data_IF_969606120007
#
_entry.id   IF_969606120007
#
_cell.length_a   1.000
_cell.length_b   1.000
_cell.length_c   1.000
_cell.angle_alpha   90.00
_cell.angle_beta   90.00
_cell.angle_gamma   90.00
#
_symmetry.space_group_name_H-M   'P 1'
#
loop_
_entity.id
_entity.type
_entity.pdbx_description
1 polymer ?
#
# COMPACT_ATOMS: atom_id res chain seq x y z
N UNK A 1 -19.65 16.56 14.66
CA UNK A 1 -20.50 15.64 14.98
C UNK A 1 -21.88 15.52 16.31
N UNK A 2 -23.07 15.48 15.85
CA UNK A 2 -23.97 15.67 16.83
C UNK A 2 -23.31 14.45 18.40
N UNK A 3 -23.24 14.32 19.02
CA UNK A 3 -23.30 13.78 20.57
C UNK A 3 -24.34 13.03 20.58
N UNK A 4 -25.05 11.85 20.00
CA UNK A 4 -25.78 10.88 20.28
C UNK A 4 -26.15 10.58 20.95
N UNK A 5 -25.11 10.21 22.14
CA UNK A 5 -25.01 9.72 23.64
C UNK A 5 -25.41 10.70 24.52
N UNK A 6 -25.24 12.05 24.46
CA UNK A 6 -25.48 13.39 25.38
C UNK A 6 -27.02 13.67 25.17
N UNK A 7 -28.02 13.08 24.05
CA UNK A 7 -28.98 13.06 23.74
C UNK A 7 -30.28 12.69 24.64
N UNK A 8 -31.57 13.47 24.48
CA UNK A 8 -32.30 12.88 25.57
C UNK A 8 -33.28 12.04 24.37
N UNK A 9 -34.39 11.47 24.61
CA UNK A 9 -35.32 10.73 24.42
C UNK A 9 -35.98 11.27 22.84
N UNK A 10 -36.14 12.42 23.27
CA UNK A 10 -37.46 13.58 22.65
C UNK A 10 -36.42 14.03 21.24
N UNK A 11 -34.95 14.70 21.61
CA UNK A 11 -33.95 15.03 21.26
C UNK A 11 -33.67 14.02 19.96
N UNK A 12 -33.38 12.86 20.35
CA UNK A 12 -33.01 11.53 19.56
C UNK A 12 -34.32 11.49 18.23
N UNK A 13 -35.72 11.72 19.24
CA UNK A 13 -36.55 11.46 18.17
C UNK A 13 -36.86 12.57 17.10
N UNK A 14 -36.50 13.73 17.20
CA UNK A 14 -36.41 14.40 16.22
C UNK A 14 -35.31 14.42 15.36
N UNK A 15 -34.17 14.66 16.23
CA UNK A 15 -32.61 13.99 15.11
C UNK A 15 -33.15 13.17 13.82
N UNK A 16 -33.89 11.91 14.72
CA UNK A 16 -33.87 10.77 13.76
C UNK A 16 -35.46 11.42 12.52
N UNK A 17 -36.10 11.97 12.93
CA UNK A 17 -37.09 12.48 12.29
C UNK A 17 -36.68 13.05 10.72
N UNK A 18 -35.60 14.37 11.32
CA UNK A 18 -34.66 15.56 10.50
C UNK A 18 -33.72 14.26 9.27
N UNK A 19 -32.99 13.23 9.91
CA UNK A 19 -32.53 12.66 8.97
C UNK A 19 -32.42 11.77 8.49
N UNK A 20 -33.91 11.06 8.74
CA UNK A 20 -34.92 10.53 7.64
C UNK A 20 -35.71 10.63 6.54
N UNK A 21 -36.13 12.47 6.93
CA UNK A 21 -36.30 13.52 6.04
C UNK A 21 -35.51 13.49 4.64
N UNK A 22 -34.26 13.90 5.27
CA UNK A 22 -32.88 14.52 4.60
C UNK A 22 -32.51 13.05 3.31
N UNK A 23 -32.57 12.04 4.05
CA UNK A 23 -32.49 10.74 2.97
C UNK A 23 -33.37 10.26 2.38
N UNK A 24 -35.27 10.78 2.47
CA UNK A 24 -35.60 10.88 1.49
C UNK A 24 -35.28 12.02 0.31
N UNK A 25 -35.02 12.61 0.92
CA UNK A 25 -34.36 13.87 -0.29
C UNK A 25 -33.25 13.05 -0.93
N UNK A 26 -32.60 12.73 -0.50
CA UNK A 26 -31.58 12.05 -1.53
C UNK A 26 -32.27 10.56 -2.43
N UNK A 27 -32.79 10.24 -1.80
CA UNK A 27 -33.78 8.76 -2.60
C UNK A 27 -34.29 9.51 -3.51
N UNK A 28 -35.18 10.57 -3.17
CA UNK A 28 -35.94 11.22 -4.49
C UNK A 28 -35.02 11.71 -5.79
N UNK A 29 -33.54 11.64 -5.27
CA UNK A 29 -33.20 12.43 -6.54
C UNK A 29 -32.57 11.14 -7.30
N UNK A 30 -32.66 10.08 -7.11
CA UNK A 30 -33.07 9.02 -8.56
C UNK A 30 -31.39 8.71 -8.37
N UNK A 31 -30.02 8.78 -7.70
CA UNK A 31 -29.20 8.69 -7.77
C UNK A 31 -28.45 7.19 -7.99
N UNK A 32 -27.57 7.10 -9.30
CA UNK A 32 -27.32 5.65 -9.29
C UNK A 32 -25.46 5.82 -9.15
N UNK A 33 -24.93 5.79 -7.89
CA UNK A 33 -24.08 5.65 -7.58
C UNK A 33 -23.07 4.27 -7.26
N UNK A 34 -22.14 4.60 -7.62
CA UNK A 34 -21.29 3.05 -7.21
C UNK A 34 -20.19 3.88 -6.08
N UNK A 35 -20.21 3.25 -5.40
CA UNK A 35 -19.01 3.79 -3.64
C UNK A 35 -18.13 2.43 -3.84
N UNK A 36 -18.57 1.49 -4.30
CA UNK A 36 -18.04 0.10 -3.52
C UNK A 36 -15.95 0.19 -4.29
N UNK A 37 -15.73 0.53 -5.69
CA UNK A 37 -14.27 0.49 -5.98
C UNK A 37 -14.41 2.10 -6.55
N UNK A 38 -12.74 2.83 -6.32
CA UNK A 38 -12.04 3.28 -6.62
C UNK A 38 -11.73 2.91 -7.95
N UNK A 39 -11.85 3.71 -9.11
CA UNK A 39 -10.84 3.20 -9.69
C UNK A 39 -11.00 4.70 -11.05
N UNK A 40 -10.09 5.19 -12.06
CA UNK A 40 -10.37 5.69 -12.92
C UNK A 40 -11.70 5.66 -13.77
N UNK A 41 -12.00 6.89 -13.99
CA UNK A 41 -13.16 7.00 -14.71
C UNK A 41 -12.98 7.26 -16.05
N UNK A 42 -14.07 7.39 -17.17
CA UNK A 42 -13.59 6.93 -18.50
C UNK A 42 -12.45 8.84 -18.78
N UNK A 43 -13.01 9.29 -18.32
CA UNK A 43 -12.58 10.71 -19.28
C UNK A 43 -11.41 10.77 -18.59
N UNK A 44 -10.76 10.19 -17.59
CA UNK A 44 -9.38 10.37 -16.95
C UNK A 44 -9.25 8.83 -18.24
N UNK A 45 -9.46 7.70 -17.99
CA UNK A 45 -8.81 6.87 -19.39
C UNK A 45 -8.22 7.86 -20.50
N UNK A 46 -9.47 8.21 -21.33
CA UNK A 46 -9.72 9.17 -22.26
C UNK A 46 -8.27 9.78 -22.31
N UNK A 47 -7.57 10.89 -21.48
CA UNK A 47 -6.54 11.60 -21.51
C UNK A 47 -4.73 10.43 -21.49
N UNK A 48 -5.59 9.26 -21.51
CA UNK A 48 -4.13 8.16 -21.56
C UNK A 48 -4.43 7.83 -23.07
N UNK A 49 -5.29 8.01 -24.04
CA UNK A 49 -5.43 6.90 -25.47
C UNK A 49 -4.54 7.28 -26.31
N UNK A 50 -3.63 7.98 -26.24
CA UNK A 50 -1.91 8.64 -27.30
C UNK A 50 -1.40 7.34 -26.79
N UNK A 51 -1.24 6.92 -25.86
CA UNK A 51 0.20 6.03 -25.27
C UNK A 51 -0.48 4.82 -25.71
N UNK A 52 -1.75 4.22 -26.49
CA UNK A 52 -1.84 3.20 -26.86
C UNK A 52 -1.35 3.08 -29.03
N UNK A 53 -1.35 4.40 -29.03
CA UNK A 53 -0.55 5.00 -30.73
C UNK A 53 1.02 4.55 -30.59
N UNK A 54 1.67 4.17 -29.65
CA UNK A 54 2.92 4.24 -29.63
C UNK A 54 3.69 3.03 -30.84
N UNK A 55 4.51 3.78 -31.90
CA UNK A 55 4.71 3.12 -32.77
C UNK A 55 6.38 2.94 -32.65
N UNK A 56 6.56 3.59 -32.05
CA UNK A 56 8.54 3.44 -31.86
C UNK A 56 8.43 1.89 -30.34
N UNK A 57 9.05 0.76 -30.36
CA UNK A 57 9.08 -0.25 -29.47
C UNK A 57 11.04 -0.23 -29.44
N UNK A 58 11.98 0.53 -29.62
CA UNK A 58 12.92 0.38 -28.99
C UNK A 58 13.34 1.45 -27.96
N UNK A 59 14.05 0.79 -27.61
CA UNK A 59 14.41 2.05 -26.03
C UNK A 59 15.86 2.61 -26.64
N UNK A 60 16.28 3.79 -25.82
CA UNK A 60 17.28 4.25 -25.98
C UNK A 60 18.79 3.55 -25.92
N UNK A 61 18.58 2.13 -25.21
CA UNK A 61 19.76 1.66 -25.19
C UNK A 61 19.43 0.77 -26.21
N UNK A 62 18.88 0.87 -27.35
CA UNK A 62 18.76 -0.25 -28.59
C UNK A 62 18.49 -1.61 -28.45
N UNK A 63 17.46 -1.52 -27.17
CA UNK A 63 16.18 -2.47 -26.65
C UNK A 63 15.32 -2.52 -27.27
N UNK A 64 14.90 -3.52 -27.86
CA UNK A 64 13.57 -4.49 -28.82
C UNK A 64 12.47 -4.62 -28.08
N UNK A 65 11.37 -3.73 -27.41
CA UNK A 65 10.46 -3.99 -26.00
C UNK A 65 9.29 -4.97 -26.09
N UNK A 66 9.37 -5.57 -27.55
CA UNK A 66 8.35 -6.38 -28.09
C UNK A 66 9.10 -7.69 -27.18
N UNK A 67 10.64 -8.17 -27.43
CA UNK A 67 11.07 -9.47 -26.76
C UNK A 67 11.14 -9.17 -25.39
N UNK A 68 11.38 -10.66 -25.27
CA UNK A 68 11.64 -10.76 -23.66
C UNK A 68 13.33 -10.88 -23.56
N UNK A 69 13.65 -10.58 -22.01
CA UNK A 69 14.76 -10.80 -21.45
C UNK A 69 15.27 -10.16 -20.25
N UNK A 70 14.46 -8.78 -20.37
CA UNK A 70 14.52 -7.52 -19.83
C UNK A 70 14.12 -8.34 -17.68
N UNK A 71 14.69 -8.61 -17.02
CA UNK A 71 14.05 -9.61 -16.13
C UNK A 71 13.99 -8.89 -14.74
N UNK A 72 14.55 -7.53 -14.58
CA UNK A 72 14.14 -6.34 -13.69
C UNK A 72 13.32 -5.16 -14.81
N UNK A 73 12.97 -5.31 -16.26
CA UNK A 73 12.02 -4.35 -16.41
C UNK A 73 13.15 -3.13 -17.08
N UNK A 74 12.56 -3.09 -18.40
CA UNK A 74 13.20 -2.20 -19.21
C UNK A 74 14.16 -0.62 -18.46
N UNK A 75 15.14 -0.50 -18.45
CA UNK A 75 15.76 0.40 -17.71
C UNK A 75 15.18 1.79 -17.91
N UNK A 76 14.80 2.11 -18.79
CA UNK A 76 13.73 3.67 -18.42
C UNK A 76 12.77 3.36 -17.97
N UNK A 77 11.95 2.31 -17.76
CA UNK A 77 10.98 2.01 -16.93
C UNK A 77 11.16 1.96 -15.42
N UNK A 78 12.48 1.63 -14.96
CA UNK A 78 13.43 1.53 -13.42
C UNK A 78 13.51 2.77 -13.33
N UNK A 79 14.33 3.65 -14.04
CA UNK A 79 14.49 4.82 -13.57
C UNK A 79 13.17 5.89 -13.60
N UNK A 80 12.04 5.65 -14.29
CA UNK A 80 10.59 6.10 -14.14
C UNK A 80 10.25 6.02 -12.73
N UNK A 81 10.19 4.80 -12.16
CA UNK A 81 9.94 4.34 -11.10
C UNK A 81 10.57 4.47 -9.76
N UNK A 82 11.96 4.81 -10.33
CA UNK A 82 13.19 5.00 -8.99
C UNK A 82 13.12 6.86 -8.73
N UNK A 83 12.48 7.56 -9.89
CA UNK A 83 12.23 8.71 -9.73
C UNK A 83 10.71 8.95 -8.56
N UNK A 84 9.85 8.28 -8.89
CA UNK A 84 8.67 8.58 -8.40
C UNK A 84 8.81 7.88 -6.94
N UNK A 85 9.46 6.97 -6.56
CA UNK A 85 10.17 6.28 -5.55
C UNK A 85 10.77 7.24 -4.49
N UNK A 86 11.71 8.16 -5.00
CA UNK A 86 12.77 8.60 -4.45
C UNK A 86 13.87 7.93 -4.07
N UNK A 87 14.14 6.64 -4.99
CA UNK A 87 15.32 5.58 -4.75
C UNK A 87 16.24 5.53 -5.90
N UNK A 88 16.87 4.59 -5.93
CA UNK A 88 17.96 4.53 -7.05
C UNK A 88 17.61 3.38 -8.50
N UNK A 89 17.53 3.23 -9.74
CA UNK A 89 17.11 2.75 -10.47
C UNK A 89 17.38 1.16 -10.40
N UNK A 90 18.86 1.05 -9.72
CA UNK A 90 19.12 -0.37 -9.46
C UNK A 90 18.71 -0.90 -8.41
N UNK A 91 17.66 -0.27 -7.51
CA UNK A 91 16.80 -1.02 -6.26
C UNK A 91 15.01 -0.92 -6.87
N UNK A 92 14.90 -0.94 -8.15
CA UNK A 92 14.11 -1.06 -8.24
C UNK A 92 13.36 -2.25 -9.67
N UNK A 93 12.12 -3.01 -9.47
CA UNK A 93 12.20 -4.43 -10.04
C UNK A 93 10.80 -3.86 -10.79
N UNK A 94 10.77 -4.07 -12.11
CA UNK A 94 9.38 -3.61 -12.52
C UNK A 94 8.86 -4.55 -13.36
N UNK A 95 7.38 -5.14 -12.44
CA UNK A 95 6.71 -6.52 -12.61
C UNK A 95 5.46 -5.96 -13.58
N UNK A 96 4.50 -6.51 -13.60
CA UNK A 96 3.50 -6.92 -14.27
C UNK A 96 2.46 -5.64 -14.16
N UNK A 97 0.95 -5.85 -14.15
CA UNK A 97 0.29 -4.71 -14.08
C UNK A 97 -0.20 -4.20 -12.53
N UNK A 98 -0.44 -5.23 -11.88
CA UNK A 98 -0.80 -4.97 -10.32
C UNK A 98 0.42 -5.24 -9.42
N UNK A 99 0.43 -4.25 -8.20
CA UNK A 99 1.34 -4.36 -7.05
C UNK A 99 1.10 -5.25 -6.32
N UNK A 100 -0.32 -5.56 -5.91
CA UNK A 100 -0.88 -6.35 -5.63
C UNK A 100 -0.24 -8.03 -6.11
N UNK A 101 -0.29 -7.97 -7.02
CA UNK A 101 0.81 -9.55 -7.65
C UNK A 101 2.04 -9.14 -7.42
N UNK A 102 2.81 -8.42 -6.77
CA UNK A 102 4.09 -8.76 -6.54
C UNK A 102 4.21 -8.68 -5.42
N UNK A 103 3.14 -8.35 -4.13
CA UNK A 103 2.60 -8.49 -2.87
C UNK A 103 3.17 -10.07 -2.64
N UNK A 104 2.12 -10.49 -3.35
CA UNK A 104 1.37 -11.88 -3.31
C UNK A 104 2.55 -12.42 -3.58
N UNK A 105 3.52 -12.40 -4.43
CA UNK A 105 4.92 -13.07 -4.41
C UNK A 105 5.47 -13.18 -3.76
N UNK A 106 6.15 -12.00 -3.38
CA UNK A 106 7.14 -11.29 -1.73
C UNK A 106 6.92 -12.57 -0.94
N UNK A 107 5.65 -12.48 -0.47
CA UNK A 107 4.81 -13.34 0.48
C UNK A 107 4.87 -15.02 0.05
N UNK A 108 4.78 -15.37 -1.05
CA UNK A 108 5.02 -16.46 -1.60
C UNK A 108 6.74 -16.83 -1.54
N UNK A 109 7.12 -16.45 -1.80
CA UNK A 109 8.84 -16.17 -1.81
C UNK A 109 8.96 -16.65 -0.06
N UNK A 110 8.85 -15.38 0.59
CA UNK A 110 9.13 -16.09 1.94
C UNK A 110 8.75 -17.30 2.18
N UNK A 111 7.83 -17.64 2.26
CA UNK A 111 6.46 -18.50 2.41
C UNK A 111 7.44 -19.86 1.81
N UNK A 112 7.85 -19.71 0.80
CA UNK A 112 8.06 -21.37 0.17
C UNK A 112 9.43 -21.63 0.43
N UNK A 113 10.38 -19.84 0.20
CA UNK A 113 11.84 -20.33 0.01
C UNK A 113 12.91 -19.93 1.21
N UNK A 114 11.78 -18.61 2.04
CA UNK A 114 12.34 -17.87 2.92
C UNK A 114 13.57 -16.58 2.10
N UNK A 115 13.73 -15.43 2.74
CA UNK A 115 14.32 -14.64 2.05
C UNK A 115 15.96 -14.78 2.57
N UNK A 116 16.92 -13.96 2.24
CA UNK A 116 18.30 -14.53 2.71
C UNK A 116 18.40 -14.53 4.30
N UNK A 117 17.85 -13.66 5.05
CA UNK A 117 17.59 -13.20 6.44
C UNK A 117 16.92 -14.71 7.25
N UNK A 118 16.58 -15.45 6.55
CA UNK A 118 15.39 -16.32 6.71
C UNK A 118 16.12 -17.34 7.65
N UNK A 119 16.02 -17.53 8.85
CA UNK A 119 16.36 -19.14 9.27
C UNK A 119 16.19 -20.31 8.51
N UNK A 120 14.49 -20.29 7.93
CA UNK A 120 13.92 -21.22 7.48
C UNK A 120 12.47 -20.72 6.60
N UNK A 121 12.39 -21.09 5.64
CA UNK A 121 11.25 -21.05 4.86
C UNK A 121 10.00 -20.14 5.96
N UNK A 122 8.99 -19.20 5.59
CA UNK A 122 7.98 -18.60 6.51
C UNK A 122 7.24 -19.93 6.62
N UNK A 123 6.78 -20.98 5.79
CA UNK A 123 5.98 -22.33 6.04
C UNK A 123 6.41 -22.89 7.11
N UNK A 124 7.51 -22.87 7.60
CA UNK A 124 7.95 -24.13 8.56
C UNK A 124 8.57 -23.20 10.09
N UNK A 125 7.35 -21.80 10.30
CA UNK A 125 7.19 -21.47 11.46
C UNK A 125 6.12 -21.39 11.77
N UNK A 126 5.97 -22.01 13.23
CA UNK A 126 4.73 -22.68 13.44
C UNK A 126 4.34 -21.59 14.27
N UNK A 127 3.06 -21.02 14.09
CA UNK A 127 1.62 -19.88 14.27
C UNK A 127 2.46 -18.43 13.84
N UNK A 128 3.06 -18.74 12.31
CA UNK A 128 3.41 -17.46 12.44
C UNK A 128 2.64 -16.16 12.03
N UNK A 129 3.30 -14.86 12.64
CA UNK A 129 2.10 -13.88 12.03
C UNK A 129 2.37 -12.69 11.40
N UNK A 130 1.20 -12.05 11.33
CA UNK A 130 1.62 -10.63 10.26
C UNK A 130 0.67 -9.71 10.75
N UNK A 131 1.35 -8.45 10.86
CA UNK A 131 0.74 -7.01 11.68
C UNK A 131 -0.45 -6.18 10.54
N UNK A 132 -1.08 -6.33 10.88
CA UNK A 132 -2.87 -5.70 10.21
C UNK A 132 -2.82 -4.29 10.54
N UNK A 133 -2.47 -3.28 10.27
CA UNK A 133 -2.97 -2.28 10.96
C UNK A 133 -4.37 -1.95 9.91
N UNK A 134 -5.33 -1.56 11.58
CA UNK A 134 -6.90 -1.51 11.21
C UNK A 134 -7.20 0.21 11.78
N UNK A 135 -8.32 0.49 11.01
CA UNK A 135 -8.38 0.31 9.35
C UNK A 135 -7.65 0.34 8.18
N UNK A 136 -7.68 -0.81 7.53
CA UNK A 136 -6.72 -0.98 6.41
C UNK A 136 -7.15 -1.54 5.03
N UNK A 137 -6.03 -2.01 4.39
CA UNK A 137 -6.61 -2.38 2.79
C UNK A 137 -6.79 -4.20 2.94
N UNK A 138 -7.56 -4.50 3.37
CA UNK A 138 -8.67 -5.74 3.27
C UNK A 138 -7.54 -6.87 2.10
N UNK A 139 -7.39 -6.21 1.09
CA UNK A 139 -6.79 -7.80 0.04
C UNK A 139 -5.45 -7.99 0.74
N UNK A 140 -4.56 -6.80 1.61
CA UNK A 140 -3.19 -6.80 2.30
C UNK A 140 -3.62 -8.14 2.60
N UNK A 141 -4.68 -8.37 3.76
CA UNK A 141 -4.86 -9.08 4.81
C UNK A 141 -5.32 -10.34 4.37
N UNK A 142 -6.33 -10.48 3.16
CA UNK A 142 -6.24 -11.82 3.13
C UNK A 142 -5.20 -12.67 2.16
N UNK A 143 -4.30 -12.05 1.60
CA UNK A 143 -3.05 -12.49 1.21
C UNK A 143 -2.25 -13.13 2.01
N UNK A 144 -2.10 -12.35 3.45
CA UNK A 144 -1.72 -13.43 4.47
C UNK A 144 -2.32 -14.01 5.21
N UNK A 145 -3.97 -13.98 5.28
CA UNK A 145 -4.54 -15.09 5.80
C UNK A 145 -4.86 -16.36 4.78
N UNK A 146 -4.89 -16.43 3.28
CA UNK A 146 -4.58 -17.50 2.75
C UNK A 146 -3.40 -18.09 2.58
N UNK A 147 -2.67 -17.78 2.75
CA UNK A 147 -0.61 -18.31 3.56
C UNK A 147 -0.67 -18.86 4.91
N UNK A 148 -2.36 -18.93 5.92
CA UNK A 148 -2.26 -19.25 6.92
C UNK A 148 -1.74 -18.51 8.15
N UNK A 149 -1.18 -17.31 7.98
CA UNK A 149 -0.56 -16.04 8.77
C UNK A 149 -1.45 -15.90 9.85
N UNK A 150 -1.40 -15.71 11.09
CA UNK A 150 -2.59 -15.41 12.40
C UNK A 150 -2.55 -13.50 11.95
N UNK A 151 -3.38 -13.17 12.01
CA UNK A 151 -3.61 -11.65 11.57
C UNK A 151 -3.46 -10.92 12.90
N UNK A 152 -2.53 -9.97 13.59
CA UNK A 152 -2.56 -9.33 14.59
C UNK A 152 -2.63 -7.55 14.18
N UNK A 153 -3.54 -7.61 14.96
CA UNK A 153 -4.61 -5.92 14.31
C UNK A 153 -3.39 -4.88 14.96
N UNK A 154 -3.44 -4.05 14.49
CA UNK A 154 -2.55 -2.63 15.20
C UNK A 154 -3.48 -1.62 15.07
N UNK A 155 -3.63 -1.06 15.93
CA UNK A 155 -4.37 0.54 15.59
C UNK A 155 -4.04 1.34 14.90
N UNK A 156 -4.90 1.73 13.84
CA UNK A 156 -4.48 3.00 13.29
C UNK A 156 -4.58 4.61 14.04
N UNK A 157 -3.63 5.43 14.12
CA UNK A 157 -3.97 6.90 14.27
C UNK A 157 -3.79 8.01 12.89
N UNK A 158 -3.67 9.08 13.06
CA UNK A 158 -3.65 10.05 12.23
C UNK A 158 -2.00 10.14 11.90
N UNK A 159 -1.24 9.67 12.41
CA UNK A 159 -0.01 9.61 12.35
C UNK A 159 0.89 8.38 12.00
N UNK A 160 -0.34 7.16 11.64
CA UNK A 160 -0.36 6.10 11.21
C UNK A 160 -0.29 4.96 12.09
N UNK A 161 -0.01 3.80 11.97
CA UNK A 161 0.03 2.76 13.14
C UNK A 161 0.47 3.29 14.46
N UNK A 162 -0.36 2.33 15.20
CA UNK A 162 0.21 2.30 16.78
C UNK A 162 1.67 2.16 16.80
N UNK A 163 2.54 2.86 16.99
CA UNK A 163 3.96 2.20 16.81
C UNK A 163 4.64 1.96 18.18
N UNK A 164 4.04 1.93 18.99
CA UNK A 164 4.63 1.60 20.58
C UNK A 164 3.62 0.04 20.55
N UNK A 165 2.70 -0.04 20.40
CA UNK A 165 2.30 -1.83 19.63
C UNK A 165 3.38 -2.09 19.06
N UNK A 166 2.95 -1.78 17.74
CA UNK A 166 4.25 -2.28 16.47
C UNK A 166 5.89 -2.17 17.10
N UNK A 167 6.10 -1.88 17.63
CA UNK A 167 7.57 -1.63 18.14
C UNK A 167 7.70 -2.83 19.10
N UNK A 168 6.92 -2.48 20.18
CA UNK A 168 6.47 -3.99 21.31
C UNK A 168 6.09 -5.48 20.82
N UNK A 169 5.46 -5.18 20.06
CA UNK A 169 5.08 -6.56 19.24
C UNK A 169 6.50 -7.40 18.42
N UNK A 170 7.27 -6.40 17.30
CA UNK A 170 8.40 -7.03 16.68
C UNK A 170 9.60 -7.12 17.57
N UNK A 171 9.54 -6.40 18.36
CA UNK A 171 10.95 -6.90 19.33
C UNK A 171 10.58 -8.26 20.50
N UNK A 172 9.50 -8.71 20.70
CA UNK A 172 9.49 -9.22 21.88
C UNK A 172 8.63 -11.00 20.94
N UNK A 173 8.85 -10.61 19.59
CA UNK A 173 7.90 -12.02 19.00
C UNK A 173 8.38 -12.56 17.62
N UNK A 174 9.14 -13.11 17.57
CA UNK A 174 10.51 -13.92 16.54
C UNK A 174 9.46 -14.44 15.22
N UNK A 175 8.06 -14.90 15.54
CA UNK A 175 7.02 -15.35 14.37
C UNK A 175 6.58 -13.96 14.07
N UNK A 176 6.57 -13.44 13.71
CA UNK A 176 6.31 -11.90 13.64
C UNK A 176 6.70 -11.93 12.28
N UNK A 177 6.14 -12.18 10.74
CA UNK A 177 7.19 -12.15 9.52
C UNK A 177 6.90 -10.61 8.92
N UNK A 178 6.20 -9.50 9.33
CA UNK A 178 6.08 -8.42 8.61
C UNK A 178 4.36 -7.64 9.07
N UNK A 179 4.43 -6.78 8.21
CA UNK A 179 3.72 -5.81 8.54
C UNK A 179 3.20 -5.15 6.83
N UNK A 180 1.61 -4.41 7.37
CA UNK A 180 1.37 -4.27 5.97
C UNK A 180 1.20 -2.65 6.48
N UNK A 181 1.60 -1.68 5.18
CA UNK A 181 1.57 -0.51 5.46
C UNK A 181 1.07 0.38 4.23
N UNK A 182 0.45 1.23 4.37
CA UNK A 182 -0.77 2.44 3.17
C UNK A 182 -0.04 3.63 3.35
N UNK A 183 1.31 4.52 3.63
CA UNK A 183 1.69 5.43 4.13
C UNK A 183 1.22 6.57 4.07
N UNK A 184 0.29 6.92 2.45
CA UNK A 184 0.16 7.96 2.07
C UNK A 184 -1.39 7.81 1.68
N UNK A 185 -2.44 8.46 2.15
CA UNK A 185 -3.50 8.27 1.98
C UNK A 185 -4.09 7.30 2.10
N UNK A 186 -4.10 6.66 3.33
CA UNK A 186 -4.02 5.26 3.17
C UNK A 186 -5.62 4.98 3.29
N UNK A 187 -5.85 3.84 2.91
CA UNK A 187 -7.56 3.32 2.53
C UNK A 187 -7.61 2.23 3.72
N UNK A 188 -8.95 2.89 4.76
CA UNK A 188 -9.73 3.96 3.97
C UNK A 188 -9.88 5.27 4.72
N UNK A 189 -8.65 5.75 5.59
CA UNK A 189 -8.81 6.91 7.00
C UNK A 189 -8.39 7.83 6.15
N UNK A 190 -7.20 7.76 5.11
CA UNK A 190 -7.22 9.06 4.15
C UNK A 190 -6.02 9.28 5.21
N UNK A 191 -5.01 8.86 5.76
CA UNK A 191 -3.84 9.46 6.45
C UNK A 191 -2.86 9.07 5.80
N UNK A 192 -1.80 10.30 6.40
CA UNK A 192 -0.53 9.92 5.80
C UNK A 192 -0.01 9.89 7.07
N UNK A 193 1.30 8.94 6.65
CA UNK A 193 1.85 8.65 7.91
C UNK A 193 3.15 9.94 8.21
N UNK A 194 3.13 10.25 9.59
CA UNK A 194 4.19 11.22 9.92
C UNK A 194 5.82 11.02 9.72
N UNK A 195 6.88 12.07 9.83
CA UNK A 195 8.47 12.13 9.51
C UNK A 195 8.87 11.05 10.62
N UNK A 196 8.22 10.82 11.95
CA UNK A 196 8.52 10.30 12.99
C UNK A 196 8.15 8.99 12.79
N UNK A 197 6.55 8.63 12.28
CA UNK A 197 6.21 7.08 12.02
C UNK A 197 7.29 6.50 11.11
N UNK A 198 8.01 6.90 10.08
CA UNK A 198 8.82 6.93 9.10
C UNK A 198 9.64 6.60 9.68
N UNK A 199 10.31 7.09 10.41
CA UNK A 199 12.21 6.95 11.06
C UNK A 199 11.75 6.04 12.35
N UNK A 200 10.54 5.43 12.90
CA UNK A 200 10.25 4.70 13.82
C UNK A 200 10.39 3.42 13.07
N UNK A 201 9.70 3.35 11.71
CA UNK A 201 9.93 2.21 11.08
C UNK A 201 11.76 1.58 10.80
N UNK A 202 12.33 3.01 10.12
CA UNK A 202 13.31 2.69 9.74
C UNK A 202 14.44 1.96 10.51
N UNK A 203 14.10 2.47 12.20
CA UNK A 203 15.54 2.21 13.29
C UNK A 203 15.05 1.24 14.30
N UNK A 204 13.41 0.53 14.02
CA UNK A 204 13.25 -0.61 14.96
C UNK A 204 13.58 -1.47 15.00
N UNK A 205 14.06 -2.31 16.00
CA UNK A 205 14.52 -3.25 16.24
C UNK A 205 13.57 -4.31 16.42
N UNK A 206 13.76 -5.80 15.52
CA UNK A 206 13.22 -6.71 15.68
C UNK A 206 13.36 -7.95 15.51
N UNK A 207 12.52 -8.91 16.43
CA UNK A 207 13.09 -10.55 17.01
C UNK A 207 13.35 -11.09 15.72
N UNK A 208 12.70 -11.33 14.64
CA UNK A 208 12.58 -11.96 13.62
C UNK A 208 13.54 -10.86 12.48
N UNK A 209 14.82 -11.81 12.28
CA UNK A 209 15.71 -11.53 11.35
C UNK A 209 15.31 -11.41 9.86
N UNK A 210 14.31 -11.92 9.69
CA UNK A 210 13.80 -11.78 8.26
C UNK A 210 11.91 -11.47 8.05
N UNK A 211 12.15 -10.12 9.48
CA UNK A 211 10.72 -9.27 9.21
C UNK A 211 10.98 -8.34 8.25
N UNK A 212 9.56 -8.11 7.51
CA UNK A 212 9.17 -7.42 6.14
C UNK A 212 8.59 -6.29 6.45
N UNK A 213 8.49 -5.09 6.27
CA UNK A 213 7.36 -4.07 5.88
C UNK A 213 7.06 -4.18 4.17
N UNK A 214 6.00 -4.26 4.02
CA UNK A 214 5.17 -4.20 2.84
C UNK A 214 4.74 -2.35 2.99
N UNK A 215 5.42 -1.49 2.15
CA UNK A 215 4.67 -0.32 1.69
C UNK A 215 4.27 0.30 0.75
N UNK A 216 3.47 -0.46 0.55
CA UNK A 216 2.34 0.33 -0.45
C UNK A 216 2.07 1.62 -0.44
N UNK A 217 2.77 2.05 -2.13
CA UNK A 217 2.69 3.42 -2.20
C UNK A 217 1.77 3.82 -3.16
N UNK A 218 0.56 3.37 -3.32
CA UNK A 218 -0.62 3.17 -4.37
C UNK A 218 -0.60 4.45 -4.66
N UNK A 219 -1.04 5.58 -3.80
CA UNK A 219 -1.10 6.70 -4.11
C UNK A 219 -0.05 7.96 -3.57
N UNK A 220 1.44 7.42 -4.03
CA UNK A 220 2.24 8.62 -4.20
C UNK A 220 2.73 9.27 -5.07
N UNK A 221 1.83 9.60 -5.81
CA UNK A 221 1.28 10.67 -6.83
C UNK A 221 -0.08 11.45 -7.14
N UNK A 222 -0.85 10.85 -5.86
CA UNK A 222 -2.40 11.28 -6.06
C UNK A 222 -2.79 12.20 -4.30
N UNK A 223 -2.26 13.57 -4.86
CA UNK A 223 -2.10 14.34 -3.64
C UNK A 223 -4.19 14.99 -4.42
N UNK A 224 -4.71 15.42 -3.03
CA UNK A 224 -5.83 15.56 -2.58
C UNK A 224 -6.10 17.53 -2.54
N UNK A 225 -5.25 17.86 -2.15
CA UNK A 225 -4.80 19.35 -2.68
C UNK A 225 -4.24 19.78 -3.13
N UNK A 226 -3.34 21.10 -3.18
CA UNK A 226 -2.66 21.90 -3.64
C UNK A 226 -1.60 22.24 -3.07
N UNK A 227 -1.67 21.67 -1.56
CA UNK A 227 -0.59 21.42 -1.04
C UNK A 227 0.19 19.53 -0.80
N UNK A 228 1.38 19.87 -1.24
CA UNK A 228 2.12 18.17 -1.49
C UNK A 228 2.63 18.16 -0.30
N UNK A 229 1.96 16.80 0.02
CA UNK A 229 2.84 16.44 1.91
C UNK A 229 3.75 15.64 0.92
N UNK A 230 5.15 16.21 1.27
CA UNK A 230 6.54 15.19 1.20
C UNK A 230 6.86 14.19 2.32
N UNK A 231 6.96 13.40 2.28
CA UNK A 231 7.14 12.12 3.33
C UNK A 231 8.41 11.33 3.34
N UNK A 232 9.22 11.23 4.09
CA UNK A 232 10.53 10.83 4.02
C UNK A 232 10.32 9.46 3.24
N UNK A 233 11.51 9.12 2.64
CA UNK A 233 11.77 7.69 1.60
C UNK A 233 12.30 6.53 2.91
N UNK A 234 11.23 5.50 3.04
CA UNK A 234 11.46 4.88 4.10
C UNK A 234 12.77 3.92 3.43
N UNK A 235 13.07 3.48 2.36
CA UNK A 235 14.63 2.64 1.94
C UNK A 235 15.59 3.46 2.39
N UNK A 236 15.36 5.10 1.77
CA UNK A 236 16.43 5.64 2.20
C UNK A 236 16.96 5.89 3.73
N UNK A 237 15.49 5.80 4.27
CA UNK A 237 15.81 6.29 6.01
C UNK A 237 16.10 5.33 6.88
N UNK A 238 15.66 3.62 5.76
CA UNK A 238 16.54 2.22 6.40
C UNK A 238 17.88 2.11 6.06
N UNK A 239 18.40 2.83 5.59
CA UNK A 239 19.96 2.56 4.94
C UNK A 239 20.54 3.20 5.94
N UNK A 240 20.08 4.52 6.78
CA UNK A 240 20.34 5.04 7.89
C UNK A 240 20.86 3.73 9.46
N UNK A 241 20.11 2.99 9.04
CA UNK A 241 20.43 2.45 10.06
C UNK A 241 20.75 0.50 10.18
N UNK A 242 21.06 0.34 8.66
CA UNK A 242 21.65 -0.83 8.21
C UNK A 242 20.58 -1.77 7.91
N UNK A 243 18.97 -0.80 7.80
CA UNK A 243 17.77 -1.83 7.89
C UNK A 243 17.06 -1.89 6.65
N UNK A 244 17.78 -1.41 5.08
CA UNK A 244 16.73 -1.42 3.90
C UNK A 244 16.71 -2.78 3.35
N UNK A 245 16.95 -3.82 3.60
CA UNK A 245 16.23 -5.21 3.55
C UNK A 245 15.18 -5.41 3.74
N UNK A 246 14.40 -4.87 5.19
CA UNK A 246 13.22 -5.06 5.72
C UNK A 246 12.34 -4.77 4.96
N UNK A 247 12.80 -3.68 3.44
CA UNK A 247 11.66 -2.25 3.20
C UNK A 247 11.82 -3.39 2.09
N UNK A 248 10.27 -3.79 1.59
CA UNK A 248 9.85 -2.99 -0.08
C UNK A 248 8.52 -2.48 -0.40
N UNK A 249 8.92 -1.65 -1.14
CA UNK A 249 8.05 -0.32 -1.59
C UNK A 249 7.44 -0.93 -3.01
N UNK A 250 5.63 -0.67 -2.76
CA UNK A 250 5.22 -0.92 -4.04
C UNK A 250 4.43 0.29 -4.71
N UNK A 251 4.55 0.54 -5.66
CA UNK A 251 3.31 1.48 -6.44
C UNK A 251 2.88 0.81 -8.18
N UNK A 252 2.00 1.45 -8.59
CA UNK A 252 1.63 1.08 -9.98
C UNK A 252 0.60 2.16 -10.72
N UNK A 253 0.65 2.00 -12.02
CA UNK A 253 0.11 3.00 -12.59
C UNK A 253 -1.32 2.80 -12.49
N UNK A 254 -2.31 1.81 -11.53
CA UNK A 254 -3.01 0.88 -12.04
C UNK A 254 -4.47 2.39 -11.29
N UNK A 255 -3.74 3.18 -10.58
CA UNK A 255 -4.83 4.64 -10.49
C UNK A 255 -4.60 5.80 -11.40
N UNK A 256 -3.84 5.91 -11.97
CA UNK A 256 -3.06 7.15 -13.29
C UNK A 256 -3.66 6.78 -14.35
N UNK A 257 -3.59 5.84 -14.79
CA UNK A 257 -3.69 4.79 -16.35
C UNK A 257 -4.94 3.81 -16.30
N UNK A 258 -4.58 3.19 -18.02
CA UNK A 258 -5.24 2.12 -17.99
C UNK A 258 -5.13 1.09 -16.71
N UNK A 259 -5.67 0.66 -15.85
CA UNK A 259 -5.94 -0.30 -14.85
C UNK A 259 -5.45 -1.61 -15.43
N UNK A 260 -6.01 -2.38 -16.37
CA UNK A 260 -6.12 -3.32 -17.02
C UNK A 260 -4.21 -3.85 -17.82
N UNK A 261 -3.70 -2.65 -17.92
CA UNK A 261 -2.47 -2.53 -19.20
C UNK A 261 -1.72 -1.64 -18.30
N UNK A 262 -1.84 -1.42 -17.21
CA UNK A 262 -0.49 -0.78 -16.76
C UNK A 262 0.67 -1.69 -16.07
N UNK A 263 1.49 -0.85 -15.78
CA UNK A 263 2.99 -1.25 -14.84
C UNK A 263 2.68 -1.10 -13.27
N UNK A 264 3.36 -2.30 -12.80
CA UNK A 264 3.96 -1.76 -11.24
C UNK A 264 5.20 -2.15 -10.77
N UNK A 265 6.25 -1.84 -9.84
CA UNK A 265 6.83 -1.73 -9.49
C UNK A 265 6.95 -1.90 -7.71
#
# INVERSE_FOLDING_TARGET
>A
MANYLAMNREELAAEKAALEAEYKKFQAKGLKLNMARGKPGPHQMDLAMDLLKMNDYTTDAGTDARNYGELEGLQEARVLFADVFGVQPGEVFVGGNSSLQLMYNLINIGYVFGFPESPCPWSQVEKRKFLCPVPGYDRHFAITEEFGFELVSVPMTPNGPDMDMVEKLVAEDDTIKGIWCVPQYSNPDGYTYSDETIERFAKMKTAAPDFKIFWDEAYIVHHLTDEIIETPVLLNESKKYGNEDRVFMFTSTSKITFPGAGVSA
#
